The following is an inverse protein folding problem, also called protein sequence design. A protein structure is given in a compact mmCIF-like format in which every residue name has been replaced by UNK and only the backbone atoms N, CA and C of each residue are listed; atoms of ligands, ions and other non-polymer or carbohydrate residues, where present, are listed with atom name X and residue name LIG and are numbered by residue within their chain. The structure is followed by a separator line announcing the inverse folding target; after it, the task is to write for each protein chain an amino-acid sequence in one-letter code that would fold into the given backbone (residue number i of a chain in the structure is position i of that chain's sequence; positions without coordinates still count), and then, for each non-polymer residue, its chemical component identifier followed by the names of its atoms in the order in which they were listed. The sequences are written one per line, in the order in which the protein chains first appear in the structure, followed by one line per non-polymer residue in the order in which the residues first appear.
data_IF_723154687168
#
_entry.id   IF_723154687168
#
_cell.length_a   1.000
_cell.length_b   1.000
_cell.length_c   1.000
_cell.angle_alpha   90.00
_cell.angle_beta   90.00
_cell.angle_gamma   90.00
#
_symmetry.space_group_name_H-M   'P 1'
#
loop_
_entity.id
_entity.type
_entity.pdbx_description
1 polymer ?
#
# COMPACT_ATOMS: atom_id res chain seq x y z
N UNK A 1 -15.98 6.05 7.60
CA UNK A 1 -15.06 5.81 7.40
C UNK A 1 -14.53 5.51 6.01
N UNK A 2 -13.62 6.64 5.78
CA UNK A 2 -13.31 6.57 4.47
C UNK A 2 -12.62 5.13 3.91
N UNK A 3 -13.57 3.69 3.34
CA UNK A 3 -12.87 3.01 3.02
C UNK A 3 -12.71 2.95 1.19
N UNK A 4 -11.68 3.01 0.80
CA UNK A 4 -11.78 2.63 -0.39
C UNK A 4 -12.23 1.25 -1.06
N UNK A 5 -13.54 1.53 -1.73
CA UNK A 5 -13.35 -0.08 -2.27
C UNK A 5 -12.38 -0.48 -3.24
N UNK A 6 -12.09 -1.76 -3.68
CA UNK A 6 -11.42 -2.66 -4.00
C UNK A 6 -11.20 -2.01 -5.64
N UNK A 7 -12.73 -1.61 -6.10
CA UNK A 7 -12.82 -1.33 -7.42
C UNK A 7 -12.48 -0.03 -7.80
N UNK A 8 -12.14 1.06 -6.38
CA UNK A 8 -11.83 2.31 -6.85
C UNK A 8 -10.36 2.75 -6.56
N UNK A 9 -9.78 1.58 -6.32
CA UNK A 9 -8.26 1.77 -6.35
C UNK A 9 -7.53 1.83 -7.80
N UNK A 10 -6.83 3.00 -7.74
CA UNK A 10 -6.34 3.49 -9.16
C UNK A 10 -5.15 2.21 -9.08
N UNK A 11 -5.28 1.57 -10.46
CA UNK A 11 -4.84 1.08 -11.05
C UNK A 11 -3.66 1.99 -11.78
N UNK A 12 -2.32 1.60 -11.96
CA UNK A 12 -1.26 2.24 -12.92
C UNK A 12 -0.14 1.02 -13.26
N UNK A 13 0.40 1.57 -14.88
CA UNK A 13 1.66 0.87 -15.27
C UNK A 13 2.34 1.48 -15.53
N UNK A 14 2.27 3.05 -15.51
CA UNK A 14 3.54 3.52 -16.11
C UNK A 14 3.75 4.89 -14.64
N UNK A 15 5.15 5.77 -14.84
CA UNK A 15 5.69 6.63 -14.12
C UNK A 15 4.78 7.91 -14.23
N UNK A 16 4.46 8.25 -15.44
CA UNK A 16 3.00 9.26 -15.97
C UNK A 16 1.70 9.12 -15.19
N UNK A 17 1.19 7.83 -15.49
CA UNK A 17 0.34 7.40 -14.38
C UNK A 17 -0.02 7.68 -12.91
N UNK A 18 1.43 7.14 -12.28
CA UNK A 18 1.93 6.89 -11.16
C UNK A 18 1.68 8.56 -10.47
N UNK A 19 1.95 9.37 -11.51
CA UNK A 19 2.40 10.90 -11.04
C UNK A 19 1.36 11.39 -11.09
N UNK A 20 0.34 11.33 -12.05
CA UNK A 20 -1.11 11.82 -11.97
C UNK A 20 -2.22 11.57 -10.93
N UNK A 21 -1.61 10.31 -10.36
CA UNK A 21 -2.28 9.87 -9.18
C UNK A 21 -1.76 10.22 -8.16
N UNK A 22 -0.58 11.04 -7.77
CA UNK A 22 -0.30 11.40 -6.88
C UNK A 22 -0.59 12.78 -7.12
N UNK A 23 -0.25 13.21 -7.64
CA UNK A 23 -0.87 14.75 -7.89
C UNK A 23 -2.25 14.67 -7.32
N UNK A 24 -3.26 13.65 -7.68
CA UNK A 24 -4.26 13.79 -7.64
C UNK A 24 -4.70 13.59 -6.30
N UNK A 25 -4.24 12.92 -5.55
CA UNK A 25 -4.43 12.50 -4.08
C UNK A 25 -3.92 13.85 -3.18
N UNK A 26 -2.23 14.79 -3.51
CA UNK A 26 -2.17 15.76 -3.23
C UNK A 26 -3.05 16.55 -3.20
N UNK A 27 -3.39 17.41 -4.38
CA UNK A 27 -4.37 18.21 -4.29
C UNK A 27 -5.74 18.16 -3.35
N UNK A 28 -6.00 17.21 -2.94
CA UNK A 28 -6.87 16.42 -2.37
C UNK A 28 -7.02 16.22 -1.00
N UNK A 29 -5.66 16.22 -0.56
CA UNK A 29 -4.95 16.27 1.06
C UNK A 29 -5.28 14.88 1.20
N UNK A 30 -5.63 13.80 0.10
CA UNK A 30 -5.96 12.42 0.56
C UNK A 30 -4.47 11.55 0.75
N UNK A 31 -4.62 10.44 1.76
CA UNK A 31 -3.30 9.82 1.13
C UNK A 31 -3.44 9.25 -0.63
N UNK A 32 -2.25 8.64 -0.69
CA UNK A 32 -1.97 7.94 -1.75
C UNK A 32 -1.95 6.47 -1.70
N UNK A 33 -3.25 5.43 -2.21
CA UNK A 33 -2.93 4.30 -2.28
C UNK A 33 -3.61 3.73 -3.79
N UNK A 34 -2.37 3.22 -4.21
CA UNK A 34 -2.54 2.83 -5.62
C UNK A 34 -2.39 0.87 -5.76
N UNK A 35 -2.89 0.95 -6.92
CA UNK A 35 -1.26 -0.53 -7.40
C UNK A 35 -1.24 0.08 -8.84
N UNK A 36 0.34 -0.62 -8.49
CA UNK A 36 1.28 -0.95 -9.75
C UNK A 36 1.21 -2.03 -10.38
N UNK A 37 0.61 -2.25 -11.94
CA UNK A 37 1.46 -3.37 -12.48
C UNK A 37 2.69 -3.66 -12.99
N UNK A 38 3.07 -4.58 -12.69
CA UNK A 38 4.62 -4.61 -12.60
C UNK A 38 4.76 -6.36 -13.01
N UNK A 39 6.26 -6.36 -14.67
CA UNK A 39 6.39 -7.58 -15.07
C UNK A 39 6.11 -8.97 -14.17
N UNK A 40 5.85 -8.72 -13.00
CA UNK A 40 5.84 -9.68 -12.27
C UNK A 40 4.80 -9.94 -10.87
N UNK A 41 3.80 -9.59 -11.39
CA UNK A 41 2.72 -9.44 -10.92
C UNK A 41 2.35 -8.28 -10.10
N UNK A 42 1.39 -8.09 -9.02
CA UNK A 42 1.24 -6.52 -8.80
C UNK A 42 1.71 -6.16 -7.37
N UNK A 43 2.44 -5.03 -7.19
CA UNK A 43 2.48 -3.91 -5.85
C UNK A 43 1.51 -2.96 -5.43
N UNK A 44 0.87 -3.35 -4.31
CA UNK A 44 0.07 -2.37 -3.83
C UNK A 44 0.77 -1.07 -3.65
N UNK A 45 0.63 0.53 -3.35
CA UNK A 45 1.90 1.25 -2.76
C UNK A 45 0.82 2.10 -2.04
N UNK A 46 1.24 2.56 -0.94
CA UNK A 46 0.71 3.54 -0.15
C UNK A 46 1.79 4.61 0.05
N UNK A 47 1.47 5.91 0.21
CA UNK A 47 2.07 6.94 0.37
C UNK A 47 1.28 7.93 1.63
N UNK A 48 1.63 8.85 2.45
CA UNK A 48 1.52 9.91 3.00
C UNK A 48 2.56 10.84 3.03
N UNK A 49 3.53 11.19 2.55
CA UNK A 49 4.93 11.81 2.37
C UNK A 49 4.29 13.12 1.96
N UNK A 50 3.44 13.29 1.36
CA UNK A 50 2.65 14.89 0.83
C UNK A 50 2.27 15.44 1.92
N UNK A 51 1.78 14.80 2.86
CA UNK A 51 0.92 15.16 3.83
C UNK A 51 1.44 15.53 5.07
N UNK A 52 2.99 15.13 5.04
CA UNK A 52 3.63 15.28 5.99
C UNK A 52 3.21 14.59 7.76
N UNK A 53 2.83 13.22 7.43
CA UNK A 53 2.18 12.34 8.33
C UNK A 53 2.83 11.17 8.09
N UNK A 54 2.96 10.51 9.07
CA UNK A 54 3.09 8.95 9.17
C UNK A 54 1.96 8.04 10.02
N UNK A 55 1.66 6.91 10.15
CA UNK A 55 1.02 6.13 10.54
C UNK A 55 1.79 5.84 11.92
N UNK A 56 1.20 5.63 12.62
CA UNK A 56 1.71 5.20 14.49
C UNK A 56 2.24 4.12 14.28
N UNK A 57 3.17 4.09 15.44
CA UNK A 57 3.55 2.61 15.47
C UNK A 57 3.10 0.96 15.61
N UNK A 58 1.93 1.54 16.80
CA UNK A 58 1.04 0.13 16.76
C UNK A 58 0.12 0.14 15.90
N UNK A 59 0.12 0.60 14.45
CA UNK A 59 -1.05 1.15 13.95
C UNK A 59 -0.16 0.48 12.26
N UNK A 60 1.00 0.58 12.31
CA UNK A 60 2.47 0.57 11.18
C UNK A 60 2.37 -1.53 11.94
N UNK A 61 2.38 -1.72 13.14
CA UNK A 61 2.56 -3.15 13.53
C UNK A 61 1.81 -3.90 12.96
N UNK A 62 0.51 -3.50 13.44
CA UNK A 62 -0.60 -4.53 12.72
C UNK A 62 -1.02 -4.30 11.28
N UNK A 63 -0.57 -3.63 10.48
CA UNK A 63 -0.32 -3.39 9.27
C UNK A 63 0.60 -4.50 8.69
N UNK A 64 1.49 -4.78 9.40
CA UNK A 64 2.94 -5.57 9.14
C UNK A 64 2.24 -7.15 9.33
N UNK A 65 1.68 -7.23 10.51
CA UNK A 65 1.06 -8.57 10.89
C UNK A 65 -0.01 -8.94 10.04
N UNK A 66 -0.95 -7.99 9.46
CA UNK A 66 -1.84 -8.49 8.82
C UNK A 66 -1.49 -8.67 7.43
N UNK A 67 -0.24 -7.39 6.59
CA UNK A 67 0.24 -8.32 5.78
C UNK A 67 1.21 -9.59 5.35
N UNK A 68 1.93 -9.93 6.44
CA UNK A 68 2.10 -11.36 6.85
C UNK A 68 1.20 -12.40 7.38
N UNK A 69 0.15 -12.33 7.33
CA UNK A 69 -0.89 -13.29 7.84
C UNK A 69 -1.79 -13.25 6.55
N UNK A 70 -2.10 -12.59 5.66
CA UNK A 70 -2.01 -12.76 4.25
C UNK A 70 -1.52 -13.42 3.11
N UNK A 71 -0.03 -13.63 3.20
CA UNK A 71 1.07 -13.93 2.73
C UNK A 71 0.89 -15.59 3.33
N UNK A 72 0.37 -15.65 4.55
CA UNK A 72 0.46 -17.64 5.09
C UNK A 72 -0.36 -18.16 4.52
N UNK A 73 -1.64 -17.35 3.98
CA UNK A 73 -3.08 -17.86 3.42
C UNK A 73 -2.85 -18.22 1.70
N UNK A 74 -1.82 -17.31 1.20
CA UNK A 74 -1.30 -17.46 -0.04
C UNK A 74 -0.78 -18.96 -0.47
N UNK A 75 -0.72 -19.97 -1.09
CA UNK A 75 -0.96 -21.32 -2.03
C UNK A 75 0.94 -20.88 -2.36
N UNK A 76 1.57 -21.47 -1.25
CA UNK A 76 2.97 -21.56 -1.96
C UNK A 76 3.46 -21.20 -3.26
N UNK A 77 4.11 -20.08 -4.14
CA UNK A 77 4.76 -19.97 -5.12
C UNK A 77 6.11 -19.52 -4.92
N UNK A 78 6.79 -20.69 -5.84
CA UNK A 78 8.27 -21.57 -5.66
C UNK A 78 9.31 -20.75 -4.35
N UNK A 79 9.40 -21.83 -3.74
CA UNK A 79 10.83 -21.30 -2.38
C UNK A 79 12.10 -20.78 -3.10
N UNK A 80 12.17 -20.73 -4.54
CA UNK A 80 13.34 -19.82 -4.89
C UNK A 80 13.34 -18.61 -4.84
N UNK A 81 12.32 -17.55 -4.63
CA UNK A 81 12.07 -16.05 -4.65
C UNK A 81 12.08 -15.70 -2.75
N UNK A 82 12.58 -16.77 -2.38
CA UNK A 82 12.82 -16.17 -0.58
C UNK A 82 13.71 -15.15 -0.01
N UNK A 83 14.95 -15.23 -0.82
CA UNK A 83 16.28 -14.82 -0.46
C UNK A 83 16.73 -13.49 -1.65
N UNK A 84 15.91 -13.48 -2.33
CA UNK A 84 16.21 -12.11 -3.41
C UNK A 84 14.83 -11.21 -3.46
N UNK A 85 14.29 -11.03 -2.78
CA UNK A 85 12.98 -10.66 -2.31
C UNK A 85 12.73 -9.96 -0.95
N UNK A 86 13.76 -9.55 -0.73
CA UNK A 86 14.09 -7.87 0.07
C UNK A 86 12.79 -7.02 -0.31
N UNK A 87 11.84 -6.00 0.20
CA UNK A 87 12.05 -4.56 -0.73
C UNK A 87 10.15 -5.06 -0.46
N UNK A 88 9.08 -5.87 0.23
CA UNK A 88 7.90 -5.20 0.77
C UNK A 88 7.80 -4.17 2.06
N UNK A 89 8.51 -2.96 2.06
CA UNK A 89 8.94 -2.26 3.17
C UNK A 89 7.69 -1.89 3.87
N UNK A 90 7.02 -2.12 4.25
CA UNK A 90 5.31 -1.29 5.35
C UNK A 90 6.40 -0.02 5.83
N UNK A 91 6.75 1.12 5.51
CA UNK A 91 7.11 1.99 6.49
C UNK A 91 6.14 2.98 7.19
N UNK A 92 6.26 3.71 7.79
CA UNK A 92 5.46 4.79 8.94
C UNK A 92 4.78 5.81 7.91
N UNK A 93 5.97 5.85 6.70
CA UNK A 93 5.70 6.98 6.19
C UNK A 93 4.63 6.58 3.92
N UNK A 94 5.05 5.46 3.51
CA UNK A 94 5.41 4.77 2.98
C UNK A 94 5.54 3.61 2.98
N UNK A 95 4.66 2.88 1.51
CA UNK A 95 5.44 1.03 1.76
C UNK A 95 4.71 0.46 0.47
N UNK A 96 5.37 -0.70 0.22
CA UNK A 96 5.24 -1.22 -1.55
C UNK A 96 5.05 -2.87 -0.61
N UNK A 97 3.80 -3.78 -1.20
CA UNK A 97 3.34 -4.63 -0.93
C UNK A 97 3.19 -5.58 -2.64
N UNK A 98 3.93 -6.63 -2.69
CA UNK A 98 3.71 -7.50 -3.47
C UNK A 98 2.96 -8.48 -3.48
N UNK A 99 1.67 -8.37 -4.46
CA UNK A 99 0.42 -8.70 -4.20
C UNK A 99 0.60 -9.95 -5.88
N UNK A 100 0.10 -11.73 -5.70
CA UNK A 100 0.08 -12.23 -7.26
C UNK A 100 -0.70 -12.02 -8.16
N UNK A 101 -1.93 -11.31 -8.18
CA UNK A 101 -2.93 -10.78 -8.74
C UNK A 101 -3.06 -9.28 -8.87
N UNK A 102 -4.33 -9.27 -9.74
CA UNK A 102 -4.79 -7.56 -9.74
C UNK A 102 -6.03 -7.75 -8.96
N UNK A 103 -7.09 -8.92 -8.43
CA UNK A 103 -7.97 -8.89 -7.73
C UNK A 103 -7.74 -8.83 -6.38
N UNK A 104 -6.30 -9.67 -5.48
CA UNK A 104 -5.80 -9.73 -4.42
C UNK A 104 -5.00 -8.57 -4.44
N UNK A 105 -4.29 -7.55 -5.27
CA UNK A 105 -3.78 -6.31 -5.05
C UNK A 105 -4.88 -5.40 -5.03
N UNK A 106 -5.81 -5.23 -5.82
CA UNK A 106 -6.90 -4.44 -5.03
C UNK A 106 -7.92 -4.55 -3.35
N UNK A 107 -7.63 -6.20 -3.19
CA UNK A 107 -8.44 -6.63 -1.94
C UNK A 107 -7.36 -5.72 -0.90
N UNK A 108 -5.98 -6.15 -1.34
CA UNK A 108 -5.61 -6.12 0.18
C UNK A 108 -5.21 -4.13 -0.18
N UNK A 109 -5.31 -3.52 -1.10
CA UNK A 109 -5.02 -2.37 -1.13
C UNK A 109 -6.22 -0.93 -0.90
N UNK A 110 -7.64 -1.91 -0.88
CA UNK A 110 -8.73 -1.58 0.07
C UNK A 110 -8.72 -2.00 1.69
N UNK A 111 -7.76 -2.46 2.17
CA UNK A 111 -7.73 -2.94 3.49
C UNK A 111 -6.55 -1.86 4.05
N UNK A 112 -5.53 -1.61 3.04
CA UNK A 112 -4.55 -0.61 3.27
C UNK A 112 -5.32 0.40 3.55
N UNK A 113 -6.12 0.67 2.43
CA UNK A 113 -6.43 2.23 2.48
C UNK A 113 -7.53 2.40 3.81
N UNK A 114 -8.56 1.42 4.29
CA UNK A 114 -9.28 1.32 5.11
C UNK A 114 -8.07 1.81 6.82
N UNK A 115 -7.12 1.42 6.66
CA UNK A 115 -6.34 1.79 7.65
C UNK A 115 -5.56 3.65 7.68
N UNK A 116 -5.13 3.64 6.28
CA UNK A 116 -4.17 4.42 5.79
C UNK A 116 -5.28 6.00 5.83
N UNK A 117 -6.30 5.97 5.21
CA UNK A 117 -7.07 6.72 5.24
C UNK A 117 -8.07 7.23 6.77
N UNK A 118 -7.66 6.72 8.00
CA UNK A 118 -8.43 6.73 9.31
C UNK A 118 -7.08 8.25 9.97
N UNK A 119 -8.03 8.99 9.50
CA UNK A 119 -6.61 10.11 10.37
C UNK A 119 -6.63 9.64 11.52
N UNK A 120 -7.05 9.03 12.48
CA UNK A 120 -6.59 8.77 14.00
C UNK A 120 -5.61 7.88 14.33
N UNK A 121 -5.08 7.58 13.02
CA UNK A 121 -4.16 6.26 12.83
C UNK A 121 -2.67 6.96 12.40
N UNK A 122 -2.91 8.41 11.77
CA UNK A 122 -1.63 9.11 11.64
C UNK A 122 -0.97 9.60 12.95
N UNK A 123 -0.03 9.86 13.06
CA UNK A 123 0.82 10.62 13.69
C UNK A 123 1.93 11.87 12.88
N UNK A 124 2.30 13.17 13.47
CA UNK A 124 2.59 14.29 13.27
C UNK A 124 4.41 13.81 12.64
N UNK A 125 5.19 14.04 11.40
CA UNK A 125 6.19 13.59 11.84
C UNK A 125 7.46 14.67 12.22
N UNK A 126 7.53 15.04 12.65
CA UNK A 126 8.35 16.08 13.31
C UNK A 126 9.87 16.45 12.77
N UNK A 127 9.95 17.09 11.56
CA UNK A 127 10.91 16.97 10.54
C UNK A 127 12.07 17.81 11.01
#
# INVERSE_FOLDING_TARGET
MDSLAPDHVPLYETAAEQRRVWERCAERGLPVVAVRDAARGYVVRYDLQHLGRELKPDVLQRLRDRVHAFRRQEPRVDVASQVERIGGEVGPVSGDLHAPSEAIARDLASHVAATVFDRSNWRYEPR
#
